data_IF_279215440058
#
_entry.id   IF_279215440058
#
_cell.length_a   1.000
_cell.length_b   1.000
_cell.length_c   1.000
_cell.angle_alpha   90.00
_cell.angle_beta   90.00
_cell.angle_gamma   90.00
#
_symmetry.space_group_name_H-M   'P 1'
#
loop_
_entity.id
_entity.type
_entity.pdbx_description
1 polymer ?
#
# COMPACT_ATOMS: atom_id res chain seq x y z
N UNK A 1 21.62 -64.58 5.56
CA UNK A 1 21.68 -62.99 5.29
C UNK A 1 21.10 -63.44 4.07
N UNK A 2 19.77 -62.42 3.55
CA UNK A 2 18.90 -62.66 2.19
C UNK A 2 19.30 -61.10 1.58
N UNK A 3 19.23 -61.39 0.20
CA UNK A 3 18.64 -60.19 -0.22
C UNK A 3 19.15 -58.76 -0.38
N UNK A 4 18.97 -58.01 -1.69
CA UNK A 4 18.63 -58.39 -2.68
C UNK A 4 18.32 -56.96 -3.45
N UNK A 5 18.76 -56.79 -5.29
CA UNK A 5 18.12 -56.00 -5.86
C UNK A 5 18.01 -54.51 -5.09
N UNK A 6 18.17 -53.29 -6.21
CA UNK A 6 18.29 -53.15 -7.88
C UNK A 6 18.95 -52.31 -8.02
N UNK A 7 19.66 -51.67 -9.52
CA UNK A 7 19.68 -51.80 -10.70
C UNK A 7 19.22 -50.27 -10.99
N UNK A 8 20.03 -49.98 -11.44
CA UNK A 8 19.43 -49.31 -13.45
C UNK A 8 18.81 -47.93 -13.29
N UNK A 9 19.07 -46.87 -13.82
CA UNK A 9 19.33 -46.63 -15.23
C UNK A 9 17.75 -45.91 -15.73
N UNK A 10 18.41 -44.97 -16.57
CA UNK A 10 19.46 -44.73 -17.68
C UNK A 10 19.39 -43.33 -18.11
N UNK A 11 20.08 -42.97 -18.59
CA UNK A 11 21.13 -42.05 -20.17
C UNK A 11 19.80 -42.24 -21.16
N UNK A 12 19.79 -41.67 -22.18
CA UNK A 12 20.13 -41.52 -23.02
C UNK A 12 18.69 -41.29 -24.52
N UNK A 13 18.71 -40.19 -25.40
CA UNK A 13 19.05 -39.63 -26.60
C UNK A 13 17.28 -39.89 -27.42
N UNK A 14 17.21 -38.23 -27.60
CA UNK A 14 16.51 -38.27 -29.20
C UNK A 14 16.82 -39.10 -30.03
N UNK A 15 15.28 -39.27 -30.62
CA UNK A 15 15.14 -40.24 -31.43
C UNK A 15 14.43 -39.17 -32.35
N UNK A 16 14.68 -39.26 -34.08
CA UNK A 16 14.31 -38.56 -34.58
C UNK A 16 13.00 -39.45 -35.23
N UNK A 17 12.24 -38.37 -35.70
CA UNK A 17 11.27 -38.82 -37.10
C UNK A 17 9.94 -37.85 -36.77
N UNK A 18 9.61 -37.41 -37.93
CA UNK A 18 8.65 -36.79 -38.71
C UNK A 18 7.48 -38.09 -39.39
N UNK A 19 6.07 -37.83 -38.70
CA UNK A 19 5.43 -38.51 -39.90
C UNK A 19 4.03 -37.79 -39.67
N UNK A 20 3.29 -36.94 -40.16
CA UNK A 20 2.58 -36.04 -40.94
C UNK A 20 1.48 -37.11 -41.11
N UNK A 21 0.19 -36.40 -40.77
CA UNK A 21 -1.53 -36.78 -41.34
C UNK A 21 -2.13 -35.93 -40.70
N UNK A 22 -2.78 -35.37 -41.81
CA UNK A 22 -4.15 -33.86 -41.61
C UNK A 22 -5.14 -35.28 -41.36
N UNK A 23 -6.18 -34.74 -40.48
CA UNK A 23 -7.49 -34.73 -40.71
C UNK A 23 -7.99 -33.40 -39.91
N UNK A 24 -9.41 -32.88 -41.08
CA UNK A 24 -9.70 -31.19 -40.87
C UNK A 24 -10.34 -31.25 -39.82
N UNK A 25 -10.41 -30.22 -39.18
CA UNK A 25 -11.69 -29.50 -38.51
C UNK A 25 -11.49 -28.44 -38.74
N UNK A 26 -12.55 -27.85 -39.53
CA UNK A 26 -12.59 -26.40 -39.76
C UNK A 26 -13.04 -25.43 -38.80
N UNK A 27 -12.78 -25.09 -37.56
CA UNK A 27 -12.90 -24.11 -36.81
C UNK A 27 -12.58 -22.63 -37.62
N UNK A 28 -13.86 -21.93 -37.70
CA UNK A 28 -13.56 -20.32 -37.99
C UNK A 28 -12.44 -20.04 -37.03
N UNK A 29 -11.41 -19.31 -37.46
CA UNK A 29 -10.46 -18.66 -36.32
C UNK A 29 -10.87 -17.13 -36.68
N UNK A 30 -11.82 -16.64 -36.08
CA UNK A 30 -11.66 -15.58 -35.86
C UNK A 30 -10.48 -14.87 -35.29
N UNK A 31 -9.94 -13.71 -36.18
CA UNK A 31 -8.61 -13.07 -35.05
C UNK A 31 -8.72 -12.44 -34.06
N UNK A 32 -9.05 -13.42 -32.65
CA UNK A 32 -8.82 -12.59 -31.57
C UNK A 32 -7.46 -11.47 -32.02
N UNK A 33 -7.66 -10.18 -32.04
CA UNK A 33 -7.23 -9.22 -31.98
C UNK A 33 -6.63 -9.19 -30.34
N UNK A 34 -5.74 -9.09 -29.95
CA UNK A 34 -4.81 -9.07 -28.70
C UNK A 34 -4.70 -7.18 -28.82
N UNK A 35 -5.72 -7.17 -28.82
CA UNK A 35 -5.16 -5.18 -28.26
C UNK A 35 -4.16 -4.95 -27.39
N UNK A 36 -3.17 -4.83 -28.01
CA UNK A 36 -1.53 -4.58 -27.16
C UNK A 36 -2.51 -3.55 -26.25
N UNK A 37 -3.06 -3.30 -24.83
CA UNK A 37 -2.95 -2.23 -24.00
C UNK A 37 -1.97 -1.35 -23.86
N UNK A 38 -1.31 -0.57 -25.07
CA UNK A 38 0.09 0.08 -24.21
C UNK A 38 -0.39 1.01 -22.86
N UNK A 39 0.91 0.98 -22.13
CA UNK A 39 0.85 1.27 -20.77
C UNK A 39 -0.04 2.63 -21.06
N UNK A 40 -0.54 3.54 -20.43
CA UNK A 40 -1.35 4.64 -20.12
C UNK A 40 -0.12 5.12 -19.43
N UNK A 41 0.94 6.03 -20.06
CA UNK A 41 2.36 6.32 -19.97
C UNK A 41 1.96 8.25 -19.99
N UNK A 42 0.86 8.75 -18.98
CA UNK A 42 0.39 9.90 -18.77
C UNK A 42 -0.15 10.33 -17.75
N UNK A 43 -0.24 9.65 -16.39
CA UNK A 43 -0.54 9.81 -15.30
C UNK A 43 0.62 10.45 -14.42
N UNK A 44 0.27 11.64 -13.74
CA UNK A 44 0.84 11.99 -12.72
C UNK A 44 1.53 11.50 -11.96
N UNK A 45 3.09 11.69 -11.65
CA UNK A 45 4.02 10.83 -11.17
C UNK A 45 3.70 10.87 -9.65
N UNK A 46 2.79 11.79 -9.07
CA UNK A 46 2.24 12.21 -7.38
C UNK A 46 1.13 10.94 -7.66
N UNK A 47 0.71 9.98 -8.34
CA UNK A 47 -0.65 9.25 -8.74
C UNK A 47 -0.32 8.18 -8.95
N UNK A 48 1.13 8.00 -8.81
CA UNK A 48 1.42 6.45 -8.63
C UNK A 48 1.00 5.31 -7.58
N UNK A 49 1.13 4.32 -8.35
CA UNK A 49 0.33 3.55 -6.83
C UNK A 49 1.69 3.15 -6.12
N UNK A 50 2.14 3.52 -5.03
CA UNK A 50 2.65 2.86 -3.85
C UNK A 50 2.43 1.06 -3.27
N UNK A 51 1.24 0.72 -2.91
CA UNK A 51 0.87 -0.32 -2.38
C UNK A 51 -0.64 -0.20 -2.54
N UNK A 52 -1.22 -1.60 -2.36
CA UNK A 52 -3.19 -1.59 -2.38
C UNK A 52 -2.84 -2.32 -1.11
N UNK A 53 -3.92 -2.05 -0.69
CA UNK A 53 -4.40 -2.51 0.64
C UNK A 53 -6.49 -2.89 0.51
N UNK A 54 -6.34 -3.98 0.71
CA UNK A 54 -7.66 -4.50 0.31
C UNK A 54 -7.90 -3.80 -1.36
N UNK A 55 -8.50 -2.93 -1.21
CA UNK A 55 -9.56 -2.12 -2.20
C UNK A 55 -9.38 -0.70 -2.54
N UNK A 56 -8.38 -0.09 -1.44
CA UNK A 56 -7.48 1.21 -1.29
C UNK A 56 -6.34 1.17 -1.63
N UNK A 57 -6.08 1.82 -3.25
CA UNK A 57 -4.54 2.36 -3.31
C UNK A 57 -3.99 3.40 -2.11
N UNK A 58 -2.93 3.32 -2.37
CA UNK A 58 -1.63 4.06 -1.98
C UNK A 58 -0.83 4.53 -2.48
N UNK A 59 -1.23 6.40 -3.07
CA UNK A 59 -0.64 6.81 -3.90
C UNK A 59 0.89 6.83 -3.48
N UNK A 60 1.92 7.41 -4.01
CA UNK A 60 3.31 7.45 -3.18
C UNK A 60 3.29 9.17 -2.91
N UNK A 61 2.69 10.19 -3.18
CA UNK A 61 2.24 11.19 -2.97
C UNK A 61 2.05 11.26 -1.31
N UNK A 62 0.87 10.50 -1.42
CA UNK A 62 0.74 10.28 0.62
C UNK A 62 1.28 9.91 1.01
N UNK A 63 1.74 8.55 0.39
CA UNK A 63 3.14 8.00 1.22
C UNK A 63 4.46 9.05 1.71
N UNK A 64 4.89 10.22 0.51
CA UNK A 64 5.81 11.41 0.53
C UNK A 64 5.44 12.31 1.58
N UNK A 65 3.97 12.32 1.84
CA UNK A 65 3.51 13.03 2.97
C UNK A 65 3.75 12.66 4.16
N UNK A 66 3.41 11.36 4.60
CA UNK A 66 3.83 10.31 5.69
C UNK A 66 4.93 10.55 6.02
N UNK A 67 6.21 10.28 5.30
CA UNK A 67 7.35 10.21 5.45
C UNK A 67 8.09 11.69 6.04
N UNK A 68 7.77 12.67 5.26
CA UNK A 68 7.78 13.92 5.69
C UNK A 68 6.91 14.47 7.05
N UNK A 69 6.07 14.15 7.73
CA UNK A 69 5.34 14.10 8.59
C UNK A 69 6.19 13.30 10.17
N UNK A 70 6.11 12.28 9.91
CA UNK A 70 7.29 11.40 10.63
C UNK A 70 8.89 12.35 10.86
N UNK A 71 9.20 12.75 9.46
CA UNK A 71 10.51 13.35 10.10
C UNK A 71 10.39 14.94 10.23
N UNK A 72 9.45 15.69 10.45
CA UNK A 72 9.09 16.81 10.94
C UNK A 72 8.77 16.51 12.43
N UNK A 73 8.27 15.81 12.91
CA UNK A 73 7.99 15.30 13.98
C UNK A 73 9.13 14.61 14.98
N UNK A 74 9.67 13.81 14.39
CA UNK A 74 10.97 13.42 14.97
C UNK A 74 12.49 14.62 14.94
N UNK A 75 12.33 15.88 14.41
CA UNK A 75 13.18 16.37 14.01
C UNK A 75 13.76 16.07 13.35
N UNK A 76 14.27 15.34 12.09
CA UNK A 76 15.08 14.52 11.17
C UNK A 76 15.44 15.81 9.78
N UNK A 77 16.36 15.51 9.73
CA UNK A 77 16.43 16.24 8.62
C UNK A 77 15.99 15.54 7.07
N UNK A 78 15.43 16.49 6.39
CA UNK A 78 14.31 16.29 5.00
C UNK A 78 15.31 15.95 3.99
N UNK A 79 15.76 14.29 3.56
CA UNK A 79 16.67 14.04 2.84
C UNK A 79 16.45 12.78 2.20
N UNK A 80 17.50 12.32 1.12
CA UNK A 80 16.87 11.28 0.31
C UNK A 80 17.38 10.06 1.06
N UNK A 81 18.41 9.99 2.24
CA UNK A 81 18.91 9.28 3.53
C UNK A 81 17.80 9.27 4.26
N UNK A 82 17.34 9.99 4.96
CA UNK A 82 16.22 10.01 5.99
C UNK A 82 14.98 9.14 5.08
N UNK A 83 14.22 9.73 3.75
CA UNK A 83 13.12 9.23 3.16
C UNK A 83 13.71 7.36 3.25
N UNK A 84 15.09 7.17 2.54
CA UNK A 84 15.01 5.71 2.46
C UNK A 84 14.83 5.18 3.80
N UNK A 85 15.63 5.32 4.59
CA UNK A 85 15.12 4.81 5.96
C UNK A 85 13.83 4.49 6.67
N UNK A 86 13.23 5.89 6.33
CA UNK A 86 11.86 5.76 6.77
C UNK A 86 10.65 4.83 6.19
N UNK A 87 10.70 5.19 4.83
CA UNK A 87 9.97 4.61 3.68
C UNK A 87 9.31 3.17 4.35
N UNK A 88 9.86 2.36 4.57
CA UNK A 88 9.78 0.76 4.70
C UNK A 88 8.99 0.77 5.98
N UNK A 89 9.16 1.69 7.62
CA UNK A 89 8.63 1.76 8.59
C UNK A 89 7.07 2.51 8.34
N UNK A 90 7.19 3.59 7.33
CA UNK A 90 5.95 4.78 7.56
C UNK A 90 5.18 3.90 6.51
N UNK A 91 5.72 3.02 4.95
CA UNK A 91 4.57 2.48 4.45
C UNK A 91 4.13 1.42 5.50
N UNK A 92 4.55 0.55 6.45
CA UNK A 92 3.74 -0.62 7.45
C UNK A 92 2.89 0.34 8.07
N UNK A 93 3.35 1.29 8.73
CA UNK A 93 2.43 2.10 10.13
C UNK A 93 0.89 2.45 8.70
N UNK A 94 1.42 3.51 7.56
CA UNK A 94 -0.22 3.23 6.89
C UNK A 94 -0.89 2.34 6.16
N UNK A 95 0.06 1.18 6.02
CA UNK A 95 -1.13 -0.14 5.64
C UNK A 95 -1.99 -0.16 7.13
N UNK A 96 -1.56 -0.48 8.34
CA UNK A 96 -1.64 -0.66 9.42
C UNK A 96 -3.04 0.23 9.69
N UNK A 97 -2.52 1.79 9.48
CA UNK A 97 -3.46 2.45 10.05
C UNK A 97 -5.13 2.44 9.11
N UNK A 98 -4.61 1.65 7.84
CA UNK A 98 -5.67 1.75 6.51
C UNK A 98 -6.54 0.37 7.18
N UNK A 99 -5.97 -0.61 7.41
CA UNK A 99 -6.79 -1.96 7.93
C UNK A 99 -7.27 -1.41 9.17
N UNK A 100 -6.65 -0.53 10.06
CA UNK A 100 -7.43 -0.31 11.43
C UNK A 100 -9.21 0.46 11.09
N UNK A 101 -8.56 1.44 10.20
CA UNK A 101 -9.53 2.11 10.06
C UNK A 101 -11.10 1.24 9.55
N UNK A 102 -10.39 0.35 7.97
CA UNK A 102 -11.42 -0.66 7.61
C UNK A 102 -11.77 -1.82 8.75
N UNK A 103 -10.89 -1.91 9.12
CA UNK A 103 -11.76 -2.59 10.68
C UNK A 103 -12.78 -1.86 12.10
N UNK A 104 -12.65 -0.72 12.51
CA UNK A 104 -13.38 -0.09 12.90
C UNK A 104 -14.66 0.39 11.70
N UNK A 105 -14.84 0.37 10.28
CA UNK A 105 -15.73 0.90 10.18
C UNK A 105 -16.90 -0.66 9.87
N UNK A 106 -16.10 -1.90 9.62
CA UNK A 106 -17.02 -3.37 9.37
C UNK A 106 -17.71 -3.14 10.73
N UNK A 107 -17.41 -2.73 12.42
CA UNK A 107 -17.83 -3.00 13.26
C UNK A 107 -18.54 -1.36 13.36
N UNK A 108 -19.19 -1.07 12.57
CA UNK A 108 -20.30 0.00 12.69
C UNK A 108 -19.74 1.75 13.58
N UNK A 109 -18.24 1.24 13.59
CA UNK A 109 -17.12 2.65 14.01
C UNK A 109 -17.06 3.82 13.26
N UNK A 110 -17.57 5.18 13.26
CA UNK A 110 -17.16 6.06 12.74
C UNK A 110 -16.66 7.09 13.48
N UNK A 111 -15.83 8.32 12.80
CA UNK A 111 -15.17 8.93 13.68
C UNK A 111 -15.29 10.41 13.07
N UNK A 112 -16.20 11.67 13.35
CA UNK A 112 -16.60 12.60 12.96
C UNK A 112 -15.71 13.30 12.90
N UNK A 113 -15.55 14.58 12.02
CA UNK A 113 -14.89 15.75 11.68
C UNK A 113 -14.05 16.54 12.95
N UNK A 114 -15.71 16.67 13.63
CA UNK A 114 -15.21 17.29 14.97
C UNK A 114 -14.53 16.70 16.31
N UNK A 115 -14.47 15.45 16.25
CA UNK A 115 -13.16 14.12 17.08
C UNK A 115 -11.97 14.42 16.34
N UNK A 116 -11.66 15.04 15.75
CA UNK A 116 -10.27 14.82 14.76
C UNK A 116 -9.97 16.56 14.97
N UNK A 117 -11.02 17.07 14.86
CA UNK A 117 -10.96 18.84 15.34
C UNK A 117 -10.14 18.88 16.88
N UNK A 118 -10.69 17.90 17.41
CA UNK A 118 -10.61 17.87 19.06
C UNK A 118 -9.37 17.40 19.07
N UNK A 119 -8.93 16.48 18.32
CA UNK A 119 -7.85 15.63 18.61
C UNK A 119 -6.71 16.25 18.03
N UNK A 120 -6.82 17.09 17.04
CA UNK A 120 -5.62 18.03 16.23
C UNK A 120 -5.62 19.08 17.42
N UNK A 121 -6.78 19.49 17.99
CA UNK A 121 -6.42 20.76 18.90
C UNK A 121 -5.77 20.25 20.36
N UNK A 122 -5.65 19.04 20.49
CA UNK A 122 -5.13 18.34 21.62
C UNK A 122 -3.43 18.34 21.15
N UNK A 123 -3.40 17.98 19.88
CA UNK A 123 -1.91 17.98 19.24
C UNK A 123 -1.46 19.40 19.23
N UNK A 124 -2.07 19.89 18.77
CA UNK A 124 -1.52 21.84 18.99
C UNK A 124 -0.98 22.45 20.40
N UNK A 125 -2.02 22.28 21.73
CA UNK A 125 -1.86 22.59 22.37
C UNK A 125 -0.36 22.25 23.32
N UNK A 126 -0.25 20.30 22.70
CA UNK A 126 0.88 19.57 23.76
C UNK A 126 2.18 20.40 22.81
N UNK A 127 1.96 21.06 21.35
CA UNK A 127 3.60 21.73 20.80
C UNK A 127 3.06 23.31 21.03
N UNK A 128 2.12 23.39 22.22
CA UNK A 128 2.55 24.99 22.64
C UNK A 128 1.90 25.97 21.72
N UNK A 129 0.93 25.86 20.44
CA UNK A 129 0.43 26.19 19.48
C UNK A 129 -1.20 26.27 19.26
N UNK A 130 -1.62 26.94 18.72
CA UNK A 130 -3.30 26.95 18.05
C UNK A 130 -3.23 25.62 17.05
N UNK A 131 -4.37 25.58 17.00
CA UNK A 131 -4.84 24.37 15.94
C UNK A 131 -4.41 24.89 14.20
N UNK A 132 -4.74 26.52 14.17
CA UNK A 132 -4.26 27.00 12.93
C UNK A 132 -2.95 27.23 12.63
N UNK A 133 -2.38 27.62 13.64
CA UNK A 133 -0.51 27.39 13.29
C UNK A 133 -0.10 26.02 13.03
N UNK A 134 -0.39 25.02 14.26
CA UNK A 134 0.05 23.74 13.29
C UNK A 134 -0.48 23.34 12.23
N UNK A 135 -1.42 23.80 11.65
CA UNK A 135 -1.86 23.39 10.06
C UNK A 135 -1.01 24.36 8.94
N UNK A 136 -0.83 25.84 9.74
CA UNK A 136 0.50 26.51 8.74
C UNK A 136 1.70 26.04 9.11
N UNK A 137 2.25 25.35 9.83
CA UNK A 137 3.78 24.71 9.75
C UNK A 137 3.68 23.27 9.31
N UNK A 138 2.37 22.78 9.11
CA UNK A 138 2.52 21.57 8.49
C UNK A 138 2.43 22.08 6.47
N UNK A 139 2.13 22.43 6.34
CA UNK A 139 1.67 23.61 4.79
C UNK A 139 3.01 23.95 4.47
N UNK A 140 3.76 24.59 5.73
CA UNK A 140 4.68 25.19 5.33
C UNK A 140 5.90 24.05 4.82
N UNK A 141 5.88 23.16 5.94
CA UNK A 141 6.71 21.67 5.53
C UNK A 141 6.32 20.48 4.20
N UNK A 142 5.36 21.18 3.09
CA UNK A 142 4.47 20.91 2.08
C UNK A 142 3.71 19.11 2.61
N UNK A 143 3.56 19.46 4.09
CA UNK A 143 2.58 18.48 4.53
C UNK A 143 0.86 18.46 4.68
N UNK A 144 -0.09 18.20 3.68
CA UNK A 144 -1.12 18.48 3.94
C UNK A 144 -1.99 18.26 5.34
N UNK A 145 -2.68 18.97 5.38
CA UNK A 145 -3.72 18.94 6.82
C UNK A 145 -4.01 17.38 7.18
N UNK A 146 -4.49 16.94 5.82
CA UNK A 146 -5.11 15.60 5.70
C UNK A 146 -4.30 14.73 5.87
N UNK A 147 -3.11 15.05 5.57
CA UNK A 147 -2.65 13.48 6.26
C UNK A 147 -2.40 13.27 7.75
N UNK A 148 -1.95 14.27 8.58
CA UNK A 148 -2.25 14.46 10.07
C UNK A 148 -3.85 14.14 10.75
N UNK A 149 -4.97 14.22 9.84
CA UNK A 149 -6.50 14.40 9.91
C UNK A 149 -6.44 13.22 9.87
N UNK A 150 -5.76 12.07 8.95
CA UNK A 150 -6.24 10.78 8.60
C UNK A 150 -5.68 9.58 9.44
N UNK A 151 -4.32 10.61 10.26
CA UNK A 151 -3.45 9.48 10.96
C UNK A 151 -4.47 9.47 12.03
N UNK A 152 -4.83 10.70 12.57
CA UNK A 152 -5.73 10.81 14.09
C UNK A 152 -7.08 10.37 14.05
N UNK A 153 -7.63 10.25 13.09
CA UNK A 153 -9.16 9.48 12.58
C UNK A 153 -8.44 7.63 12.45
N UNK A 154 -7.80 7.48 12.43
CA UNK A 154 -7.10 6.14 12.13
C UNK A 154 -6.92 5.76 13.89
N UNK A 155 -6.38 6.54 14.43
CA UNK A 155 -6.14 6.13 16.27
C UNK A 155 -7.10 6.35 17.04
N UNK A 156 -8.28 7.66 16.89
CA UNK A 156 -9.63 7.72 17.15
C UNK A 156 -10.28 6.24 17.08
N UNK A 157 -10.33 5.90 15.54
CA UNK A 157 -11.35 4.81 15.49
C UNK A 157 -10.87 3.32 16.31
N UNK A 158 -9.93 2.91 16.15
CA UNK A 158 -8.61 1.85 16.37
C UNK A 158 -8.71 1.98 18.10
N UNK A 159 -8.53 2.99 18.84
CA UNK A 159 -9.04 3.13 19.95
C UNK A 159 -10.35 2.68 20.56
N UNK A 160 -11.52 3.05 19.92
CA UNK A 160 -12.75 2.72 20.04
C UNK A 160 -13.18 1.29 20.20
N UNK A 161 -12.52 0.72 18.40
CA UNK A 161 -12.77 -0.75 18.30
C UNK A 161 -12.18 -1.51 19.24
N UNK A 162 -10.93 -1.44 19.87
CA UNK A 162 -10.31 -2.10 20.78
C UNK A 162 -11.09 -2.08 22.20
N UNK A 163 -11.68 -0.87 22.47
CA UNK A 163 -12.78 -0.50 23.58
C UNK A 163 -14.10 -1.33 23.22
N UNK A 164 -14.61 -1.59 22.07
CA UNK A 164 -16.01 -2.03 22.27
C UNK A 164 -16.07 -3.64 21.46
N UNK A 165 -14.61 -3.87 21.20
CA UNK A 165 -14.66 -5.41 20.66
C UNK A 165 -13.79 -5.92 21.22
N UNK A 166 -12.99 -5.65 22.21
CA UNK A 166 -11.97 -6.70 23.13
C UNK A 166 -12.12 -6.42 24.49
#
# INVERSE_FOLDING_TARGET
MAVGAGTRGGRIRRWFARVSAAIGFAVLALPFAVRAQAPVAGGDAGLAIAAVVENEPITVRELEARIRLVALTGNLPDGPETRRRLLPQVLRSYIDELLQLQEAERHGIRVSDGEVDQALATVAARNRMTPRQLVELLEKNGIPAATLRGQLRAQIAWTRFVRQVL
#
